data_IF_308983952898
#
_entry.id   IF_308983952898
#
_cell.length_a   1.000
_cell.length_b   1.000
_cell.length_c   1.000
_cell.angle_alpha   90.00
_cell.angle_beta   90.00
_cell.angle_gamma   90.00
#
_symmetry.space_group_name_H-M   'P 1'
#
loop_
_entity.id
_entity.type
_entity.pdbx_description
1 polymer ?
#
# COMPACT_ATOMS: atom_id res chain seq x y z
N UNK A 1 -27.82 9.45 -7.01
CA UNK A 1 -26.84 9.71 -7.84
C UNK A 1 -26.03 8.60 -7.77
N UNK A 2 -26.07 8.04 -8.88
CA UNK A 2 -24.83 6.95 -9.35
C UNK A 2 -23.39 6.81 -9.46
N UNK A 3 -22.91 6.20 -9.23
CA UNK A 3 -21.11 6.22 -9.31
C UNK A 3 -20.86 5.28 -10.88
N UNK A 4 -19.90 5.95 -11.89
CA UNK A 4 -19.23 5.52 -12.34
C UNK A 4 -17.47 5.47 -12.28
N UNK A 5 -16.90 4.57 -12.80
CA UNK A 5 -15.25 4.39 -12.50
C UNK A 5 -14.51 5.21 -13.65
N UNK A 6 -14.14 6.21 -13.30
CA UNK A 6 -13.41 6.86 -14.13
C UNK A 6 -12.07 7.65 -13.79
N UNK A 7 -11.09 8.50 -14.70
CA UNK A 7 -10.14 9.09 -14.26
C UNK A 7 -10.82 10.53 -14.66
N UNK A 8 -11.62 10.95 -15.13
CA UNK A 8 -12.18 12.14 -15.90
C UNK A 8 -13.31 12.48 -15.30
N UNK A 9 -14.01 13.43 -14.64
CA UNK A 9 -15.27 13.59 -14.82
C UNK A 9 -15.90 14.54 -15.72
N UNK A 10 -17.45 14.38 -15.79
CA UNK A 10 -18.17 14.45 -17.10
C UNK A 10 -18.35 16.03 -16.87
N UNK A 11 -17.56 16.56 -18.36
CA UNK A 11 -17.44 18.24 -18.22
C UNK A 11 -18.44 18.80 -19.45
N UNK A 12 -18.94 17.80 -19.90
CA UNK A 12 -20.20 17.97 -21.22
C UNK A 12 -21.38 16.98 -20.64
N UNK A 13 -22.33 17.30 -21.40
CA UNK A 13 -23.30 16.73 -21.58
C UNK A 13 -22.58 15.53 -22.50
N UNK A 14 -23.11 13.90 -22.00
CA UNK A 14 -22.75 13.13 -22.75
C UNK A 14 -23.99 12.68 -23.68
N UNK A 15 -24.27 12.77 -24.77
CA UNK A 15 -25.68 12.51 -25.65
C UNK A 15 -25.33 11.70 -27.05
N UNK A 16 -26.16 11.58 -27.92
CA UNK A 16 -25.62 10.99 -29.68
C UNK A 16 -25.45 12.41 -30.55
N UNK A 17 -24.21 11.37 -31.00
CA UNK A 17 -23.35 12.38 -32.02
C UNK A 17 -21.77 13.20 -31.21
N UNK A 18 -21.73 12.95 -30.00
CA UNK A 18 -20.81 13.55 -28.58
C UNK A 18 -19.49 12.14 -28.95
N UNK A 19 -18.20 12.64 -29.62
CA UNK A 19 -17.18 11.88 -28.99
C UNK A 19 -16.13 12.42 -28.33
N UNK A 20 -15.13 11.46 -27.53
CA UNK A 20 -14.14 11.70 -26.61
C UNK A 20 -13.65 10.47 -25.97
N UNK A 21 -12.96 10.71 -25.18
CA UNK A 21 -12.54 9.34 -23.93
C UNK A 21 -13.61 9.59 -23.03
N UNK A 22 -14.22 10.34 -22.52
CA UNK A 22 -15.79 10.60 -21.51
C UNK A 22 -16.89 9.15 -21.99
N UNK A 23 -16.66 9.01 -23.77
CA UNK A 23 -17.83 8.09 -24.04
C UNK A 23 -17.59 7.10 -23.43
N UNK A 24 -16.11 6.67 -23.81
CA UNK A 24 -15.20 5.27 -23.62
C UNK A 24 -15.52 5.19 -22.51
N UNK A 25 -15.03 5.96 -21.24
CA UNK A 25 -15.50 5.76 -20.06
C UNK A 25 -16.92 5.40 -19.63
N UNK A 26 -17.51 6.07 -20.09
CA UNK A 26 -19.16 5.66 -19.94
C UNK A 26 -19.48 4.19 -20.72
N UNK A 27 -19.07 4.07 -21.84
CA UNK A 27 -19.33 2.90 -22.32
C UNK A 27 -18.76 1.61 -21.60
N UNK A 28 -17.63 1.91 -20.89
CA UNK A 28 -17.17 1.07 -20.09
C UNK A 28 -17.94 0.61 -18.99
N UNK A 29 -18.49 1.57 -18.52
CA UNK A 29 -19.08 1.46 -17.31
C UNK A 29 -20.35 0.60 -17.48
N UNK A 30 -21.36 1.17 -18.60
CA UNK A 30 -22.43 0.45 -18.95
C UNK A 30 -22.52 -0.79 -19.23
N UNK A 31 -21.38 -1.32 -20.05
CA UNK A 31 -20.70 -2.67 -20.87
C UNK A 31 -20.68 -3.54 -19.11
N UNK A 32 -20.09 -2.87 -18.17
CA UNK A 32 -19.28 -3.47 -17.09
C UNK A 32 -20.92 -3.64 -15.70
N UNK A 33 -21.59 -2.65 -15.89
CA UNK A 33 -22.72 -2.78 -15.64
C UNK A 33 -24.12 -4.04 -16.31
N UNK A 34 -23.19 -4.56 -17.15
CA UNK A 34 -24.44 -5.73 -17.91
C UNK A 34 -25.48 -4.55 -19.25
N UNK A 35 -25.15 -3.16 -19.14
CA UNK A 35 -26.04 -2.79 -20.25
C UNK A 35 -25.36 -2.77 -21.87
N UNK A 36 -25.88 -3.50 -22.63
CA UNK A 36 -24.80 -3.78 -24.15
C UNK A 36 -26.10 -3.29 -24.99
N UNK A 37 -25.30 -3.36 -26.51
CA UNK A 37 -26.25 -3.25 -27.58
C UNK A 37 -25.23 -2.30 -28.40
N UNK A 38 -24.26 -1.71 -27.95
CA UNK A 38 -23.31 -0.82 -28.41
C UNK A 38 -21.83 -1.39 -28.30
N UNK A 39 -21.16 -0.72 -29.05
CA UNK A 39 -19.55 -1.04 -29.66
C UNK A 39 -18.92 -0.14 -28.23
N UNK A 40 -18.34 -0.55 -27.27
CA UNK A 40 -17.03 0.09 -26.06
C UNK A 40 -15.89 0.98 -27.41
N UNK A 41 -16.40 2.48 -27.64
CA UNK A 41 -15.54 3.16 -28.39
C UNK A 41 -15.33 4.69 -27.78
N UNK A 42 -15.09 5.26 -28.51
CA UNK A 42 -15.20 6.64 -28.07
C UNK A 42 -16.28 7.45 -28.48
N UNK A 43 -17.39 6.83 -29.37
CA UNK A 43 -18.49 7.33 -30.36
C UNK A 43 -19.79 6.82 -29.55
N UNK A 44 -20.51 8.25 -28.77
CA UNK A 44 -21.77 8.07 -28.36
C UNK A 44 -22.72 7.69 -29.90
N UNK A 45 -23.51 6.73 -29.91
CA UNK A 45 -24.54 6.74 -30.92
C UNK A 45 -25.85 6.22 -30.28
N UNK A 46 -27.04 6.18 -31.12
CA UNK A 46 -28.52 5.84 -30.20
C UNK A 46 -28.42 4.66 -29.88
N UNK A 47 -27.36 3.73 -30.26
CA UNK A 47 -26.82 2.27 -29.32
C UNK A 47 -26.79 2.29 -28.32
N UNK A 48 -26.06 3.88 -27.62
CA UNK A 48 -25.38 4.25 -26.30
C UNK A 48 -26.49 4.78 -25.63
N UNK A 49 -27.35 5.59 -26.23
CA UNK A 49 -28.46 6.35 -25.78
C UNK A 49 -29.07 5.62 -25.39
N UNK A 50 -30.07 4.31 -26.30
CA UNK A 50 -30.80 3.19 -25.30
C UNK A 50 -30.21 2.36 -25.00
N UNK A 51 -28.93 2.16 -24.54
CA UNK A 51 -28.71 1.23 -23.13
C UNK A 51 -28.26 2.33 -21.78
N UNK A 52 -27.94 3.69 -22.29
CA UNK A 52 -28.43 4.81 -21.35
C UNK A 52 -29.29 5.16 -20.51
N UNK A 53 -30.75 4.94 -21.68
CA UNK A 53 -32.20 5.06 -21.45
C UNK A 53 -32.32 3.91 -20.43
N UNK A 54 -31.75 2.91 -20.53
CA UNK A 54 -32.14 1.36 -19.83
C UNK A 54 -32.12 1.24 -18.43
N UNK A 55 -30.42 2.05 -18.12
CA UNK A 55 -29.79 2.28 -17.52
C UNK A 55 -30.25 3.20 -16.04
N UNK A 56 -30.58 4.46 -17.09
CA UNK A 56 -31.69 5.10 -16.05
C UNK A 56 -33.22 5.05 -15.44
N UNK A 57 -33.42 4.36 -16.34
CA UNK A 57 -34.85 3.09 -16.13
C UNK A 57 -34.33 2.59 -14.41
N UNK A 58 -33.61 1.85 -14.58
CA UNK A 58 -33.31 0.86 -13.71
C UNK A 58 -32.67 1.29 -12.21
N UNK A 59 -32.13 2.72 -12.74
CA UNK A 59 -31.52 3.17 -11.30
C UNK A 59 -32.68 4.55 -11.08
N UNK A 60 -33.65 4.39 -11.87
CA UNK A 60 -35.09 5.75 -10.97
C UNK A 60 -34.82 6.83 -11.29
N UNK A 61 -33.71 7.37 -12.60
CA UNK A 61 -33.56 8.37 -13.67
C UNK A 61 -34.79 8.96 -14.33
N UNK A 62 -34.85 10.03 -14.75
CA UNK A 62 -35.86 10.16 -15.91
C UNK A 62 -34.46 9.91 -17.14
N UNK A 63 -35.22 8.90 -17.80
CA UNK A 63 -34.58 8.42 -19.63
C UNK A 63 -34.55 9.09 -20.42
N UNK A 64 -33.54 10.25 -20.11
CA UNK A 64 -33.38 11.22 -21.51
C UNK A 64 -32.24 10.56 -22.81
N UNK A 65 -31.53 9.49 -21.97
CA UNK A 65 -30.62 8.36 -22.29
C UNK A 65 -29.15 10.18 -22.64
N UNK A 66 -29.65 10.82 -21.70
CA UNK A 66 -28.21 11.57 -21.81
C UNK A 66 -28.01 12.13 -20.71
N UNK A 67 -26.57 12.06 -20.28
CA UNK A 67 -25.91 12.15 -19.20
C UNK A 67 -25.25 13.77 -19.21
N UNK A 68 -25.77 14.82 -18.14
CA UNK A 68 -25.36 16.05 -17.78
C UNK A 68 -24.32 16.07 -17.15
N UNK A 69 -23.33 16.99 -16.55
CA UNK A 69 -22.60 17.22 -15.54
C UNK A 69 -23.05 17.49 -14.07
N UNK A 70 -22.60 16.44 -13.47
CA UNK A 70 -23.31 16.09 -12.23
C UNK A 70 -24.53 15.05 -12.18
N UNK A 71 -24.90 14.63 -13.06
CA UNK A 71 -25.76 13.50 -13.36
C UNK A 71 -25.54 12.46 -12.76
N UNK A 72 -24.04 12.03 -12.70
CA UNK A 72 -23.32 10.85 -11.74
C UNK A 72 -22.05 11.70 -11.41
N UNK A 73 -21.27 10.18 -10.28
CA UNK A 73 -19.99 10.79 -9.49
C UNK A 73 -19.48 9.94 -10.37
N UNK A 74 -17.89 10.87 -10.52
CA UNK A 74 -16.95 9.82 -11.41
C UNK A 74 -15.92 9.66 -10.22
N UNK A 75 -15.10 8.74 -9.79
CA UNK A 75 -14.53 8.17 -8.91
C UNK A 75 -13.41 7.06 -9.40
N UNK A 76 -12.12 6.99 -9.22
CA UNK A 76 -10.96 6.16 -10.16
C UNK A 76 -11.50 4.61 -9.49
N UNK A 77 -12.16 4.41 -8.33
CA UNK A 77 -12.52 3.20 -7.70
C UNK A 77 -13.70 3.35 -6.83
N UNK A 78 -14.18 2.25 -6.13
CA UNK A 78 -14.83 2.18 -5.12
C UNK A 78 -14.40 3.03 -3.76
N UNK A 79 -15.44 3.87 -3.77
CA UNK A 79 -16.12 5.18 -2.75
C UNK A 79 -16.38 4.64 -1.76
N UNK A 80 -16.54 4.89 -0.01
CA UNK A 80 -17.45 4.63 1.16
C UNK A 80 -17.97 6.59 1.20
N UNK A 81 -19.06 6.53 1.55
CA UNK A 81 -19.78 8.15 1.93
C UNK A 81 -19.18 7.82 3.32
N UNK A 82 -17.89 8.67 4.03
CA UNK A 82 -17.74 8.89 4.90
C UNK A 82 -18.41 10.07 6.27
N UNK A 83 -19.22 10.96 5.23
CA UNK A 83 -19.61 12.02 6.21
C UNK A 83 -20.98 12.58 5.46
N UNK A 84 -22.42 12.81 5.70
CA UNK A 84 -23.19 13.75 4.51
C UNK A 84 -23.63 14.91 6.11
N UNK A 85 -23.02 16.04 4.75
CA UNK A 85 -23.01 17.34 5.40
C UNK A 85 -23.80 18.13 5.44
N UNK A 86 -24.97 17.96 4.57
CA UNK A 86 -26.15 18.82 3.99
C UNK A 86 -27.48 17.93 4.42
N UNK A 87 -27.99 18.45 4.77
CA UNK A 87 -29.79 17.75 5.04
C UNK A 87 -30.73 18.32 4.28
N UNK A 88 -31.89 17.75 4.51
CA UNK A 88 -33.05 18.40 3.75
C UNK A 88 -33.22 19.08 3.98
N UNK A 89 -33.68 20.53 3.40
CA UNK A 89 -33.93 22.02 3.85
C UNK A 89 -33.02 22.77 4.03
N UNK A 90 -31.59 22.02 4.00
CA UNK A 90 -30.46 23.31 3.55
C UNK A 90 -29.97 23.99 2.34
N UNK A 91 -29.69 25.10 3.03
CA UNK A 91 -29.02 25.96 1.46
C UNK A 91 -28.25 25.01 0.47
N UNK A 92 -28.21 24.52 -0.55
CA UNK A 92 -27.12 23.83 -1.56
C UNK A 92 -25.95 24.85 -1.46
N UNK A 93 -25.61 25.56 -0.86
CA UNK A 93 -23.99 26.33 -1.25
C UNK A 93 -23.30 25.54 0.17
N UNK A 94 -22.85 24.40 -0.22
CA UNK A 94 -21.43 23.76 0.32
C UNK A 94 -21.62 22.46 -0.29
N UNK A 95 -20.44 22.01 0.81
CA UNK A 95 -19.95 20.50 0.36
C UNK A 95 -21.52 19.72 1.09
N UNK A 96 -22.05 18.77 0.07
CA UNK A 96 -23.23 17.87 0.41
C UNK A 96 -22.64 16.64 1.15
N UNK A 97 -21.49 16.07 0.94
CA UNK A 97 -21.09 14.74 1.77
C UNK A 97 -19.31 15.10 1.57
N UNK A 98 -18.74 14.18 2.27
CA UNK A 98 -17.62 13.62 1.94
C UNK A 98 -17.65 12.14 1.91
N UNK A 99 -16.20 11.86 1.09
CA UNK A 99 -16.29 10.39 1.00
C UNK A 99 -14.59 10.12 0.82
N UNK A 100 -14.27 8.77 1.13
CA UNK A 100 -13.41 8.05 1.47
C UNK A 100 -12.84 6.85 0.25
N UNK A 101 -12.05 6.26 -0.19
CA UNK A 101 -11.45 5.53 -0.80
C UNK A 101 -12.43 3.85 0.17
N UNK A 102 -12.38 2.96 -0.13
CA UNK A 102 -12.51 1.39 0.45
C UNK A 102 -11.24 0.92 1.32
N UNK A 103 -10.39 0.98 0.44
CA UNK A 103 -9.10 0.59 0.88
C UNK A 103 -8.15 1.19 2.13
N UNK A 104 -7.88 0.75 3.17
CA UNK A 104 -7.20 0.98 4.40
C UNK A 104 -5.59 1.29 3.65
N UNK A 105 -5.26 2.02 4.56
CA UNK A 105 -3.68 2.52 4.38
C UNK A 105 -3.17 2.76 5.86
N UNK A 106 -1.70 2.31 5.73
CA UNK A 106 -1.47 2.96 7.11
C UNK A 106 -0.72 4.38 6.91
N UNK A 107 -0.93 5.37 7.85
CA UNK A 107 -0.22 6.68 7.68
C UNK A 107 0.92 6.70 9.05
N UNK A 108 2.01 7.59 8.17
CA UNK A 108 2.97 7.18 9.48
C UNK A 108 3.64 9.16 9.29
N UNK A 109 3.63 9.62 10.56
CA UNK A 109 4.35 11.06 10.62
C UNK A 109 5.67 10.92 10.71
N UNK A 110 6.64 10.11 9.80
CA UNK A 110 7.51 9.60 9.46
C UNK A 110 8.99 11.26 10.09
N UNK A 111 9.63 11.36 11.79
CA UNK A 111 10.59 12.39 11.53
C UNK A 111 11.36 12.30 10.39
N UNK A 112 11.62 13.66 10.17
CA UNK A 112 12.48 14.06 8.74
C UNK A 112 14.35 12.99 9.02
N UNK A 113 14.75 12.87 10.29
CA UNK A 113 15.66 12.45 10.19
C UNK A 113 15.85 10.93 9.62
N UNK A 114 14.82 10.29 9.97
CA UNK A 114 14.60 8.28 9.38
C UNK A 114 14.49 8.56 7.78
N UNK A 115 14.03 9.73 7.07
CA UNK A 115 13.53 9.60 5.98
C UNK A 115 14.22 9.35 4.85
N UNK A 116 15.57 8.85 4.96
CA UNK A 116 16.21 8.45 4.10
C UNK A 116 15.90 6.47 4.40
N UNK A 117 15.56 6.15 5.30
CA UNK A 117 15.17 4.63 5.35
C UNK A 117 13.99 4.61 4.52
N UNK A 118 12.89 5.26 4.64
CA UNK A 118 11.88 5.86 4.02
C UNK A 118 11.60 5.94 2.26
N UNK A 119 11.95 4.55 1.77
CA UNK A 119 12.22 4.30 0.44
C UNK A 119 10.66 4.35 -0.37
N UNK A 120 10.23 4.70 -1.47
CA UNK A 120 8.98 4.11 -2.15
C UNK A 120 8.85 2.76 -2.48
N UNK A 121 8.34 1.66 -2.51
CA UNK A 121 8.16 0.19 -2.71
C UNK A 121 9.51 -0.51 -1.71
N UNK A 122 9.36 0.21 -0.83
CA UNK A 122 10.38 -0.81 0.73
C UNK A 122 9.26 -1.28 0.99
N UNK A 123 9.42 -2.70 1.92
CA UNK A 123 8.90 -3.34 2.27
C UNK A 123 9.08 -3.16 4.33
N UNK A 124 7.56 -2.92 4.84
CA UNK A 124 7.58 -2.37 6.03
C UNK A 124 6.99 -4.03 7.13
N UNK A 125 7.29 -3.87 8.49
CA UNK A 125 6.22 -4.75 9.00
C UNK A 125 5.68 -4.29 9.73
N UNK A 126 4.27 -4.39 10.42
CA UNK A 126 3.04 -3.30 10.92
C UNK A 126 2.64 -4.15 12.12
N UNK A 127 2.79 -3.77 13.44
CA UNK A 127 2.26 -4.40 14.62
C UNK A 127 0.71 -3.83 14.92
N UNK A 128 -0.26 -4.72 15.00
CA UNK A 128 -1.44 -4.09 15.14
C UNK A 128 -1.98 -4.26 16.64
N UNK A 129 -3.13 -3.41 16.85
CA UNK A 129 -3.68 -3.23 18.65
C UNK A 129 -3.71 -4.50 19.07
N UNK A 130 -4.22 -5.96 18.20
CA UNK A 130 -4.65 -6.73 18.63
C UNK A 130 -3.32 -8.31 18.64
N UNK A 131 -2.19 -7.78 18.62
CA UNK A 131 -0.73 -8.11 18.39
C UNK A 131 -0.42 -9.11 17.80
N UNK A 132 -1.71 -9.15 16.44
CA UNK A 132 -1.12 -9.63 14.86
C UNK A 132 -0.37 -8.91 14.70
N UNK A 133 0.09 -9.27 13.29
CA UNK A 133 1.18 -9.13 12.48
C UNK A 133 1.31 -8.84 11.11
N UNK A 134 1.36 -7.85 10.13
CA UNK A 134 1.32 -7.22 8.83
C UNK A 134 2.44 -7.13 8.19
N UNK A 135 1.99 -7.45 6.93
CA UNK A 135 3.23 -6.69 5.99
C UNK A 135 2.54 -5.98 4.83
N UNK A 136 3.41 -4.71 4.80
CA UNK A 136 3.07 -3.69 3.70
C UNK A 136 4.17 -2.59 3.11
N UNK A 137 3.99 -2.19 2.10
CA UNK A 137 4.79 -1.61 1.61
C UNK A 137 4.59 -0.21 1.21
N UNK A 138 5.22 0.83 1.33
CA UNK A 138 4.89 2.07 1.39
C UNK A 138 5.31 2.67 -0.15
N UNK A 139 4.29 3.07 -0.18
CA UNK A 139 3.38 3.59 -1.44
C UNK A 139 4.04 5.01 -1.53
N UNK A 140 4.10 5.81 -0.75
CA UNK A 140 4.10 7.37 -0.92
C UNK A 140 4.74 7.91 0.16
N UNK A 141 5.94 8.81 -0.29
CA UNK A 141 6.65 9.78 0.81
C UNK A 141 6.46 11.00 0.32
N UNK A 142 5.83 11.90 1.80
CA UNK A 142 5.66 13.37 1.19
C UNK A 142 6.59 14.00 1.00
N UNK A 143 6.96 14.76 0.30
CA UNK A 143 7.78 15.99 -0.17
C UNK A 143 8.00 17.09 0.86
N UNK A 144 6.68 17.20 1.52
CA UNK A 144 6.83 18.45 2.49
C UNK A 144 6.69 18.20 3.89
N UNK A 145 7.76 18.94 4.44
CA UNK A 145 7.69 18.86 5.79
C UNK A 145 7.22 19.68 6.56
N UNK A 146 6.40 19.03 7.99
CA UNK A 146 5.06 19.19 8.30
C UNK A 146 5.24 19.72 9.95
N UNK A 147 5.50 20.33 10.89
CA UNK A 147 5.57 20.42 12.28
C UNK A 147 4.64 21.04 12.76
N UNK A 148 3.63 20.15 13.64
CA UNK A 148 2.49 20.11 14.41
C UNK A 148 2.54 21.38 15.73
N UNK A 149 3.89 21.50 16.45
CA UNK A 149 4.01 22.21 17.12
C UNK A 149 5.49 22.75 17.29
N UNK A 150 5.85 23.84 18.20
CA UNK A 150 7.59 24.03 18.25
C UNK A 150 7.84 22.79 18.66
N UNK A 151 7.46 22.08 20.03
CA UNK A 151 8.07 21.44 20.48
C UNK A 151 8.24 20.02 19.92
N UNK A 152 7.72 19.99 18.86
CA UNK A 152 7.16 18.62 18.29
C UNK A 152 8.24 18.50 17.36
N UNK A 153 9.03 17.06 16.61
CA UNK A 153 10.06 16.96 15.60
C UNK A 153 9.16 17.31 14.30
N UNK A 154 9.95 17.82 13.69
CA UNK A 154 9.68 17.90 11.77
C UNK A 154 9.77 16.55 11.27
N UNK A 155 8.11 16.20 10.96
CA UNK A 155 7.71 15.08 10.14
C UNK A 155 7.80 15.16 8.73
N UNK A 156 7.61 14.02 7.91
CA UNK A 156 6.71 13.79 6.52
C UNK A 156 5.86 12.60 6.76
N UNK A 157 4.59 13.02 5.80
CA UNK A 157 3.89 12.00 5.66
C UNK A 157 4.73 10.68 5.17
N UNK A 158 4.26 9.41 5.52
CA UNK A 158 4.33 8.51 4.44
C UNK A 158 3.74 7.37 4.49
N UNK A 159 3.05 7.35 3.65
CA UNK A 159 1.76 6.55 3.03
C UNK A 159 2.00 5.25 2.72
N UNK A 160 1.66 3.74 3.27
CA UNK A 160 1.78 2.95 3.49
C UNK A 160 0.67 1.90 3.11
N UNK A 161 0.37 1.28 2.12
CA UNK A 161 -0.30 0.38 1.26
C UNK A 161 -0.05 -1.29 1.84
N UNK A 162 -1.39 -2.10 2.27
CA UNK A 162 -1.18 -3.29 3.02
C UNK A 162 -1.88 -4.14 1.87
N UNK A 163 -1.00 -5.26 1.58
CA UNK A 163 -1.63 -5.94 0.74
C UNK A 163 -2.83 -6.75 0.69
N UNK A 164 -2.93 -7.45 2.13
CA UNK A 164 -4.06 -8.32 2.57
C UNK A 164 -5.18 -7.66 3.47
N UNK A 165 -5.90 -6.73 3.03
CA UNK A 165 -7.03 -6.10 3.51
C UNK A 165 -7.67 -6.66 4.77
N UNK A 166 -7.94 -7.79 4.61
CA UNK A 166 -8.65 -8.80 5.47
C UNK A 166 -7.37 -8.60 7.16
N UNK A 167 -6.11 -8.98 7.15
CA UNK A 167 -5.42 -8.92 8.04
C UNK A 167 -5.65 -7.67 8.74
N UNK A 168 -6.20 -6.59 8.55
CA UNK A 168 -6.31 -5.13 9.24
C UNK A 168 -7.32 -5.38 10.98
N UNK A 169 -8.46 -6.72 10.38
CA UNK A 169 -9.29 -6.56 11.08
C UNK A 169 -9.93 -5.89 11.22
N UNK A 170 -11.11 -5.61 11.95
CA UNK A 170 -12.35 -4.71 11.90
C UNK A 170 -12.30 -3.30 11.75
N UNK A 171 -10.99 -2.97 12.20
CA UNK A 171 -10.40 -1.52 12.60
C UNK A 171 -10.97 -0.87 11.46
N UNK A 172 -11.43 0.83 11.86
CA UNK A 172 -11.48 1.57 10.70
C UNK A 172 -10.50 2.43 10.77
N UNK A 173 -10.19 2.71 12.18
CA UNK A 173 -8.56 3.32 12.77
C UNK A 173 -8.49 2.86 13.96
N UNK A 174 -6.97 2.83 13.85
CA UNK A 174 -6.07 2.21 15.15
C UNK A 174 -4.51 2.66 15.11
N UNK A 175 -4.33 3.18 16.10
CA UNK A 175 -2.65 3.21 16.45
C UNK A 175 -2.33 1.66 16.07
N UNK A 176 -1.27 2.04 15.24
CA UNK A 176 -0.13 0.41 14.77
C UNK A 176 1.04 0.86 15.04
N UNK A 177 2.55 0.12 15.15
CA UNK A 177 3.53 -0.33 15.36
C UNK A 177 4.38 -0.14 13.90
N UNK A 178 5.18 0.52 13.33
CA UNK A 178 5.87 0.32 11.90
C UNK A 178 6.93 -0.05 11.98
N UNK A 179 7.52 -1.01 11.46
CA UNK A 179 9.14 -1.15 11.30
C UNK A 179 9.25 -0.73 10.14
N UNK A 180 10.61 0.15 9.87
CA UNK A 180 11.31 0.50 8.78
C UNK A 180 12.69 -0.03 8.48
N UNK A 181 12.69 -0.78 7.48
CA UNK A 181 14.14 -1.69 7.67
C UNK A 181 15.44 -0.59 7.21
N UNK A 182 16.36 -0.62 8.16
CA UNK A 182 17.19 0.57 7.57
C UNK A 182 18.28 -0.14 6.84
N UNK A 183 18.96 -1.53 6.83
CA UNK A 183 19.45 -2.36 6.22
C UNK A 183 19.01 -4.16 6.13
N UNK A 184 19.53 -4.52 4.89
CA UNK A 184 18.98 -6.09 4.69
C UNK A 184 20.06 -6.37 3.72
N UNK A 185 21.00 -7.51 4.44
CA UNK A 185 21.79 -8.28 3.44
C UNK A 185 21.01 -9.42 3.26
N UNK A 186 20.85 -9.85 2.30
CA UNK A 186 20.32 -11.15 1.55
C UNK A 186 21.30 -11.92 0.93
N UNK A 187 20.73 -13.05 1.19
CA UNK A 187 21.75 -14.45 1.35
C UNK A 187 22.92 -14.67 1.81
N UNK A 188 23.17 -14.54 3.49
CA UNK A 188 24.39 -14.28 4.01
C UNK A 188 24.73 -15.36 4.74
N UNK A 189 25.73 -15.79 5.22
CA UNK A 189 26.09 -16.95 6.33
C UNK A 189 25.81 -16.34 7.52
N UNK A 190 25.08 -16.71 8.37
CA UNK A 190 24.48 -16.26 9.84
C UNK A 190 24.11 -17.27 10.62
N UNK A 191 25.14 -16.43 12.05
CA UNK A 191 25.42 -17.64 13.07
C UNK A 191 24.87 -16.56 14.59
N UNK A 192 24.70 -17.40 15.73
CA UNK A 192 24.12 -17.14 16.69
C UNK A 192 25.43 -16.44 17.35
N UNK A 193 25.13 -14.92 17.52
CA UNK A 193 26.20 -13.97 18.20
C UNK A 193 27.08 -14.72 19.14
N UNK A 194 26.42 -15.52 19.89
CA UNK A 194 26.91 -16.47 20.93
C UNK A 194 28.26 -17.78 20.36
N UNK A 195 28.26 -18.14 19.51
CA UNK A 195 28.81 -18.79 18.33
C UNK A 195 30.25 -18.30 18.09
N UNK A 196 30.16 -16.50 18.19
CA UNK A 196 31.89 -15.95 17.85
C UNK A 196 32.87 -15.99 19.06
N UNK A 197 34.10 -16.76 18.96
CA UNK A 197 35.29 -16.71 19.36
C UNK A 197 36.10 -15.53 18.94
N UNK A 198 36.88 -14.57 19.95
CA UNK A 198 37.75 -13.69 19.80
C UNK A 198 38.98 -14.67 19.72
N UNK A 199 39.64 -14.22 18.90
CA UNK A 199 40.78 -15.06 17.96
C UNK A 199 42.18 -14.38 18.94
N UNK A 200 43.18 -14.70 19.13
CA UNK A 200 44.37 -14.42 19.34
C UNK A 200 44.93 -13.17 18.44
N UNK A 201 45.27 -12.38 18.55
CA UNK A 201 45.82 -11.44 17.15
C UNK A 201 44.79 -10.40 16.70
N UNK A 202 43.62 -10.89 17.43
CA UNK A 202 42.34 -9.47 16.58
C UNK A 202 41.34 -10.36 15.89
N UNK A 203 40.26 -10.13 15.88
CA UNK A 203 38.81 -10.88 15.30
C UNK A 203 38.67 -11.63 15.72
N UNK A 204 37.55 -11.93 14.79
CA UNK A 204 36.33 -13.42 14.97
C UNK A 204 36.84 -14.64 14.32
N UNK A 205 36.31 -15.94 14.66
CA UNK A 205 36.28 -16.85 14.49
C UNK A 205 34.94 -17.56 15.14
N UNK A 206 34.76 -18.65 14.05
CA UNK A 206 33.57 -19.53 14.38
C UNK A 206 33.85 -20.89 14.74
N UNK A 207 33.87 -21.55 15.69
CA UNK A 207 34.42 -23.54 16.13
C UNK A 207 33.46 -23.89 15.16
N UNK A 208 33.49 -24.73 14.02
CA UNK A 208 32.71 -26.01 13.30
C UNK A 208 33.18 -27.14 13.56
N UNK A 209 32.09 -27.82 14.03
CA UNK A 209 32.51 -29.36 14.01
C UNK A 209 32.66 -30.23 12.20
N UNK A 210 33.82 -30.97 12.39
CA UNK A 210 34.30 -31.31 11.65
C UNK A 210 34.50 -33.09 11.67
N UNK A 211 33.69 -34.01 10.80
CA UNK A 211 33.66 -35.76 10.64
C UNK A 211 33.18 -36.36 12.50
N UNK A 212 33.15 -37.97 12.17
CA UNK A 212 32.40 -38.38 13.00
C UNK A 212 33.11 -38.56 14.48
N UNK A 213 34.35 -38.57 14.84
CA UNK A 213 34.70 -37.91 15.84
C UNK A 213 34.99 -36.58 16.33
N UNK A 214 34.01 -35.42 15.86
CA UNK A 214 33.71 -33.91 16.65
C UNK A 214 35.37 -33.81 17.08
N UNK A 215 36.53 -33.38 16.36
CA UNK A 215 37.23 -32.45 16.39
C UNK A 215 36.46 -31.03 16.35
N UNK A 216 37.11 -30.35 16.91
CA UNK A 216 36.43 -28.91 17.00
C UNK A 216 37.90 -27.88 16.32
N UNK A 217 37.16 -27.54 15.06
CA UNK A 217 38.05 -26.55 14.54
C UNK A 217 37.88 -25.17 14.27
N UNK A 218 39.01 -24.25 14.52
CA UNK A 218 38.24 -22.57 14.66
C UNK A 218 38.15 -22.25 13.17
N UNK A 219 37.55 -21.91 12.86
CA UNK A 219 37.87 -20.74 11.42
C UNK A 219 37.53 -19.53 11.50
N UNK A 220 38.39 -18.63 11.41
CA UNK A 220 38.64 -16.97 11.31
C UNK A 220 37.35 -16.87 9.95
N UNK A 221 36.71 -15.75 10.72
CA UNK A 221 35.52 -15.09 10.02
C UNK A 221 35.76 -13.67 10.01
N UNK A 222 34.95 -12.67 8.81
CA UNK A 222 34.93 -11.55 8.98
C UNK A 222 33.53 -11.26 9.49
N UNK A 223 32.88 -10.34 10.48
CA UNK A 223 31.34 -9.92 10.74
C UNK A 223 31.01 -8.92 10.43
N UNK A 224 29.96 -8.88 9.55
CA UNK A 224 29.13 -8.20 8.50
C UNK A 224 27.84 -7.74 9.96
N UNK A 225 26.71 -7.47 9.01
CA UNK A 225 25.48 -7.09 10.05
C UNK A 225 25.57 -7.73 10.98
N UNK A 226 24.45 -7.26 12.46
CA UNK A 226 24.28 -8.15 13.58
C UNK A 226 22.90 -7.88 13.80
N UNK A 227 21.94 -8.54 13.68
CA UNK A 227 20.58 -8.58 13.78
C UNK A 227 19.57 -9.22 14.59
N UNK A 228 18.81 -9.49 15.55
CA UNK A 228 17.97 -10.42 15.68
C UNK A 228 18.96 -11.80 17.12
N UNK A 229 19.39 -11.16 17.40
CA UNK A 229 20.76 -12.22 18.21
C UNK A 229 21.63 -13.39 17.11
N UNK A 230 21.68 -12.50 15.71
CA UNK A 230 22.29 -13.27 14.68
C UNK A 230 23.38 -12.09 14.19
N UNK A 231 24.84 -12.61 14.04
CA UNK A 231 25.51 -12.06 12.67
C UNK A 231 25.80 -12.88 11.54
N UNK A 232 26.07 -11.94 10.74
CA UNK A 232 26.67 -12.28 9.39
C UNK A 232 27.89 -12.36 9.49
N UNK A 233 28.50 -13.96 8.91
CA UNK A 233 29.79 -14.04 8.20
C UNK A 233 30.12 -14.39 7.36
N UNK A 234 31.44 -14.06 6.94
CA UNK A 234 32.24 -14.39 5.71
C UNK A 234 33.33 -15.13 5.90
N UNK A 235 33.92 -15.64 5.42
CA UNK A 235 35.66 -16.12 5.42
C UNK A 235 35.83 -17.32 4.34
N UNK A 236 37.39 -17.61 4.68
CA UNK A 236 37.68 -19.10 3.49
C UNK A 236 37.03 -19.91 4.72
N UNK A 237 36.50 -21.08 4.25
CA UNK A 237 36.35 -22.27 5.06
C UNK A 237 35.09 -22.73 5.92
N UNK A 238 33.90 -21.01 5.40
CA UNK A 238 32.72 -21.38 6.04
C UNK A 238 32.10 -21.28 4.69
N UNK A 239 30.55 -22.23 4.76
CA UNK A 239 29.72 -22.50 4.25
C UNK A 239 28.34 -23.10 4.54
N UNK A 240 27.60 -22.68 4.35
CA UNK A 240 25.50 -22.97 4.44
C UNK A 240 25.66 -24.26 4.69
N UNK A 241 24.96 -25.05 5.90
CA UNK A 241 25.21 -25.94 6.44
C UNK A 241 25.83 -26.64 7.44
N UNK A 242 27.23 -25.86 7.66
CA UNK A 242 28.28 -26.00 8.53
C UNK A 242 27.74 -26.12 9.94
N UNK A 243 28.09 -27.09 10.76
CA UNK A 243 27.65 -26.94 12.75
C UNK A 243 28.32 -26.29 13.38
N UNK A 244 28.12 -25.08 13.76
CA UNK A 244 28.65 -24.46 14.46
C UNK A 244 28.45 -24.25 16.43
N UNK A 245 29.66 -24.43 17.10
CA UNK A 245 29.31 -24.75 18.15
C UNK A 245 28.81 -23.00 19.10
N UNK A 246 27.90 -23.27 19.90
CA UNK A 246 27.44 -22.35 20.80
C UNK A 246 27.24 -22.42 22.26
N UNK A 247 28.07 -21.71 23.34
CA UNK A 247 28.45 -22.10 24.27
C UNK A 247 27.04 -21.69 25.12
N UNK A 248 26.66 -22.70 26.02
CA UNK A 248 25.25 -22.49 26.66
C UNK A 248 25.70 -21.39 28.40
#
# INVERSE_FOLDING_TARGET
MPLLYGRMPLYRTLKDGVEGSDVLQLERNLAALGYGGFTVDEKYTSATATAVKQWQEDTGMAETGEIAPGGVVVARDEIRVAERRAQTGDRASGPLLTYTGTTRVVTIALDVKYQKLAKVDAGVTIDLPDGGTTKGTISSVGKVATQSRADQPTTVKVTVEVGRQRSLGSYDKAPVNVYLTSSRHASVLAVPVGALVALPGGGYGVQVLSGASAPVRTVKVDTGVFAQGQVEVTGSGINAGMKVVVPA
#
